data_IF_946158135960
#
_entry.id   IF_946158135960
#
_cell.length_a   1.000
_cell.length_b   1.000
_cell.length_c   1.000
_cell.angle_alpha   90.00
_cell.angle_beta   90.00
_cell.angle_gamma   90.00
#
_symmetry.space_group_name_H-M   'P 1'
#
loop_
_entity.id
_entity.type
_entity.pdbx_description
1 polymer ?
#
# COMPACT_ATOMS: atom_id res chain seq x y z
N UNK A 1 -6.00 7.51 -5.84
CA UNK A 1 -5.75 7.22 -7.05
C UNK A 1 -6.06 6.05 -8.22
N UNK A 2 -6.19 6.70 -9.63
CA UNK A 2 -6.68 6.37 -10.59
C UNK A 2 -5.81 5.08 -11.47
N UNK A 3 -4.40 5.09 -11.42
CA UNK A 3 -3.14 4.26 -12.25
C UNK A 3 -3.39 4.93 -13.85
N UNK A 4 -3.00 6.52 -13.69
CA UNK A 4 -2.94 7.32 -14.78
C UNK A 4 -1.45 6.46 -16.05
N UNK A 5 -1.92 6.28 -17.65
CA UNK A 5 -0.78 5.81 -17.92
C UNK A 5 0.34 7.19 -18.48
N UNK A 6 -0.20 7.92 -18.61
CA UNK A 6 0.42 9.07 -19.50
C UNK A 6 1.37 10.15 -17.85
N UNK A 7 2.79 10.10 -18.46
CA UNK A 7 2.94 11.12 -17.81
C UNK A 7 2.27 12.31 -17.46
N UNK A 8 2.77 12.80 -16.22
CA UNK A 8 2.14 14.03 -15.30
C UNK A 8 1.94 14.83 -16.23
N UNK A 9 1.41 16.19 -17.05
CA UNK A 9 1.73 17.34 -17.49
C UNK A 9 0.70 17.92 -16.73
N UNK A 10 0.94 19.31 -15.90
CA UNK A 10 1.10 20.30 -15.21
C UNK A 10 0.31 21.00 -16.24
N UNK A 11 0.18 21.15 -17.49
CA UNK A 11 -0.79 22.14 -18.40
C UNK A 11 -2.01 21.25 -19.36
N UNK A 12 -2.20 20.32 -18.79
CA UNK A 12 -3.62 19.61 -18.59
C UNK A 12 -4.36 18.94 -17.34
N UNK A 13 -5.32 18.72 -17.65
CA UNK A 13 -5.72 18.00 -16.28
C UNK A 13 -5.81 16.51 -16.68
N UNK A 14 -5.95 15.70 -15.08
CA UNK A 14 -5.77 14.48 -14.87
C UNK A 14 -6.57 13.43 -15.99
N UNK A 15 -6.11 12.18 -16.83
CA UNK A 15 -7.05 11.52 -17.42
C UNK A 15 -8.32 10.77 -16.69
N UNK A 16 -9.23 11.14 -16.29
CA UNK A 16 -10.29 11.16 -15.76
C UNK A 16 -11.08 9.91 -16.28
N UNK A 17 -11.34 10.39 -17.84
CA UNK A 17 -11.91 9.32 -18.48
C UNK A 17 -11.47 7.88 -18.54
N UNK A 18 -10.55 7.59 -17.67
CA UNK A 18 -9.78 6.18 -17.74
C UNK A 18 -10.33 5.35 -16.39
N UNK A 19 -11.05 6.09 -15.78
CA UNK A 19 -12.32 5.89 -15.05
C UNK A 19 -13.66 4.92 -15.60
N UNK A 20 -13.78 4.93 -16.44
CA UNK A 20 -14.16 4.29 -17.46
C UNK A 20 -14.25 2.96 -17.43
N UNK A 21 -13.23 2.70 -17.55
CA UNK A 21 -12.66 1.45 -17.49
C UNK A 21 -12.37 0.49 -16.34
N UNK A 22 -12.88 -0.96 -16.56
CA UNK A 22 -12.54 -1.60 -15.03
C UNK A 22 -11.10 -1.67 -14.42
N UNK A 23 -10.34 -1.47 -15.15
CA UNK A 23 -8.56 -1.49 -14.81
C UNK A 23 -8.41 -0.94 -13.93
N UNK A 24 -8.87 0.94 -14.05
CA UNK A 24 -8.88 1.63 -13.61
C UNK A 24 -9.58 2.16 -12.08
N UNK A 25 -10.78 1.47 -12.34
CA UNK A 25 -11.74 1.51 -11.09
C UNK A 25 -11.04 0.72 -10.20
N UNK A 26 -10.11 -0.79 -10.59
CA UNK A 26 -9.97 -1.81 -9.81
C UNK A 26 -8.56 -0.88 -8.36
N UNK A 27 -8.14 0.07 -9.92
CA UNK A 27 -6.55 0.39 -9.06
C UNK A 27 -7.30 1.47 -7.66
N UNK A 28 -8.19 2.21 -8.05
CA UNK A 28 -8.90 3.00 -7.03
C UNK A 28 -9.26 2.08 -6.11
N UNK A 29 -10.32 1.53 -6.47
CA UNK A 29 -10.72 0.74 -5.19
C UNK A 29 -9.91 0.02 -4.21
N UNK A 30 -8.83 -0.87 -4.89
CA UNK A 30 -7.84 -1.29 -4.29
C UNK A 30 -7.00 -0.03 -2.98
N UNK A 31 -6.96 1.17 -3.84
CA UNK A 31 -5.63 1.99 -3.21
C UNK A 31 -6.84 2.22 -1.97
N UNK A 32 -8.57 2.57 -2.00
CA UNK A 32 -9.20 3.21 -0.96
C UNK A 32 -9.18 2.27 0.34
N UNK A 33 -9.28 1.16 -0.44
CA UNK A 33 -9.37 -0.20 0.79
C UNK A 33 -8.15 -0.34 1.53
N UNK A 34 -7.11 -0.03 1.02
CA UNK A 34 -5.70 0.02 1.44
C UNK A 34 -5.23 1.30 2.39
N UNK A 35 -5.98 2.45 2.09
CA UNK A 35 -6.09 3.33 3.21
C UNK A 35 -6.96 3.41 4.34
N UNK A 36 -8.10 2.60 4.03
CA UNK A 36 -8.86 2.58 4.85
C UNK A 36 -8.13 1.14 6.28
N UNK A 37 -7.42 0.30 5.40
CA UNK A 37 -6.69 -0.71 6.57
C UNK A 37 -5.35 -0.03 7.03
N UNK A 38 -4.63 0.67 6.30
CA UNK A 38 -3.63 1.55 7.05
C UNK A 38 -3.92 2.82 8.08
N UNK A 39 -4.83 3.33 8.30
CA UNK A 39 -5.58 3.85 9.27
C UNK A 39 -6.81 3.46 10.34
N UNK A 40 -7.12 2.24 9.96
CA UNK A 40 -7.73 1.28 11.20
C UNK A 40 -6.77 0.08 11.55
N UNK A 41 -5.50 0.06 11.03
CA UNK A 41 -4.87 -1.21 11.91
C UNK A 41 -3.50 -0.09 12.53
N UNK A 42 -3.38 0.26 14.22
CA UNK A 42 -2.05 0.90 14.43
C UNK A 42 -0.84 0.49 14.22
N UNK A 43 -0.64 -0.86 13.59
CA UNK A 43 0.63 -1.55 13.79
C UNK A 43 0.93 -1.37 12.04
N UNK A 44 0.15 -1.11 11.44
CA UNK A 44 1.00 -0.18 10.17
C UNK A 44 1.36 1.14 10.27
N UNK A 45 0.78 2.01 11.37
CA UNK A 45 2.21 3.13 11.49
C UNK A 45 2.45 4.24 12.70
N UNK A 46 2.00 3.56 14.26
CA UNK A 46 2.47 4.44 15.19
C UNK A 46 3.37 3.79 15.48
N UNK A 47 4.56 2.45 15.09
CA UNK A 47 5.37 2.43 15.60
C UNK A 47 6.65 2.45 14.21
N UNK A 48 6.75 3.11 13.18
CA UNK A 48 7.11 3.48 12.18
C UNK A 48 8.80 3.72 12.33
N UNK A 49 9.12 4.14 12.99
CA UNK A 49 10.43 5.15 13.81
C UNK A 49 11.50 3.97 14.60
N UNK A 50 10.43 3.16 15.15
CA UNK A 50 11.65 1.70 16.22
C UNK A 50 11.55 0.64 15.37
N UNK A 51 12.98 -0.23 15.58
CA UNK A 51 12.71 -1.53 15.24
C UNK A 51 11.87 -2.60 15.71
N UNK A 52 11.43 -2.21 16.84
CA UNK A 52 10.37 -3.37 17.45
C UNK A 52 9.24 -3.58 16.92
N UNK A 53 8.33 -2.11 15.91
CA UNK A 53 7.40 -2.27 15.03
C UNK A 53 7.23 -3.20 14.16
N UNK A 54 8.39 -3.92 13.57
CA UNK A 54 8.61 -4.84 12.56
C UNK A 54 9.63 -5.92 12.86
N UNK A 55 9.23 -7.15 11.96
CA UNK A 55 9.85 -7.81 12.19
C UNK A 55 10.28 -9.21 10.79
N UNK A 56 11.11 -9.87 10.49
CA UNK A 56 11.20 -10.65 9.04
C UNK A 56 10.51 -11.87 9.77
N UNK A 57 10.09 -12.18 8.65
CA UNK A 57 9.35 -13.71 8.57
C UNK A 57 9.88 -14.68 7.52
N UNK A 58 10.52 -13.96 6.44
CA UNK A 58 11.36 -14.62 5.29
C UNK A 58 11.79 -13.65 4.66
N UNK A 59 12.86 -13.45 4.65
CA UNK A 59 13.51 -12.39 3.41
C UNK A 59 14.75 -13.65 2.47
N UNK A 60 14.74 -14.43 2.04
CA UNK A 60 16.05 -15.49 1.83
C UNK A 60 15.56 -16.13 0.25
N UNK A 61 14.29 -15.82 0.00
CA UNK A 61 13.35 -16.64 -1.16
C UNK A 61 13.62 -15.36 -2.42
N UNK A 62 14.54 -15.17 -2.63
CA UNK A 62 15.12 -14.05 -4.06
C UNK A 62 14.92 -14.70 -5.45
N UNK A 63 14.73 -16.29 -5.46
CA UNK A 63 14.76 -16.68 -6.68
C UNK A 63 13.25 -16.91 -7.04
N UNK A 64 12.06 -16.49 -5.71
CA UNK A 64 10.70 -16.85 -5.93
C UNK A 64 10.12 -15.35 -6.05
N UNK A 65 11.20 -14.38 -5.72
CA UNK A 65 10.82 -12.65 -5.63
C UNK A 65 9.59 -12.52 -4.20
N UNK A 66 10.01 -13.21 -3.21
CA UNK A 66 8.71 -13.43 -1.99
C UNK A 66 9.35 -12.86 -0.76
N UNK A 67 9.06 -11.86 -0.31
CA UNK A 67 9.04 -11.32 1.24
C UNK A 67 7.94 -11.01 2.15
N UNK A 68 8.51 -11.70 3.17
CA UNK A 68 7.45 -11.62 4.16
C UNK A 68 8.06 -11.04 5.42
N UNK A 69 7.16 -9.67 6.10
CA UNK A 69 7.46 -9.51 7.47
C UNK A 69 5.75 -9.32 8.03
N UNK A 70 5.93 -8.78 9.47
CA UNK A 70 4.78 -8.08 10.31
C UNK A 70 5.30 -6.99 10.70
N UNK A 71 4.16 -6.61 11.04
CA UNK A 71 3.73 -4.79 11.75
C UNK A 71 3.21 -5.26 12.77
N UNK A 72 4.37 -4.69 14.00
CA UNK A 72 3.79 -4.56 14.91
C UNK A 72 3.40 -3.29 15.66
N UNK A 73 2.08 -3.15 16.87
CA UNK A 73 1.81 -1.61 17.35
C UNK A 73 2.36 -1.73 19.04
N UNK A 74 2.28 -0.83 19.47
CA UNK A 74 2.85 -0.17 20.43
C UNK A 74 2.18 -1.12 21.79
N UNK A 75 0.81 -1.56 21.77
CA UNK A 75 0.03 -2.45 22.69
C UNK A 75 0.53 -3.96 22.36
N UNK A 76 0.85 -4.30 20.93
CA UNK A 76 1.59 -5.58 20.87
C UNK A 76 0.93 -6.48 20.11
N UNK A 77 -0.42 -5.60 18.95
CA UNK A 77 -0.94 -6.04 17.94
C UNK A 77 -0.19 -6.46 16.94
N UNK A 78 -0.16 -7.79 16.26
CA UNK A 78 0.49 -7.95 15.31
C UNK A 78 -0.37 -8.31 13.46
N UNK A 79 0.07 -7.83 12.58
CA UNK A 79 -0.39 -8.08 11.01
C UNK A 79 1.69 -8.51 9.83
#
# INVERSE_FOLDING_TARGET
EIGQTAEWNHDDQLQWFLLEYERHQGVQKLMRDLNHLYRNEAAMHDQDCVPAGFEWRLQDEADASILAHERISKEGERI
#
